data_IF_405203019749
#
_entry.id   IF_405203019749
#
_cell.length_a   1.000
_cell.length_b   1.000
_cell.length_c   1.000
_cell.angle_alpha   90.00
_cell.angle_beta   90.00
_cell.angle_gamma   90.00
#
_symmetry.space_group_name_H-M   'P 1'
#
loop_
_entity.id
_entity.type
_entity.pdbx_description
1 polymer ?
#
# COMPACT_ATOMS: atom_id res chain seq x y z
N UNK A 1 -14.54 -30.17 -14.82
CA UNK A 1 -13.10 -29.90 -14.49
C UNK A 1 -12.57 -28.93 -15.74
N UNK A 2 -13.47 -28.90 -17.04
CA UNK A 2 -12.75 -28.28 -18.07
C UNK A 2 -12.83 -26.96 -18.02
N UNK A 3 -13.48 -26.53 -17.40
CA UNK A 3 -13.92 -25.02 -17.47
C UNK A 3 -13.13 -24.78 -15.92
N UNK A 4 -12.77 -25.11 -15.01
CA UNK A 4 -11.99 -24.88 -13.46
C UNK A 4 -10.54 -24.60 -13.61
N UNK A 5 -9.95 -25.71 -15.04
CA UNK A 5 -8.35 -26.02 -15.16
C UNK A 5 -7.82 -24.30 -15.90
N UNK A 6 -8.85 -23.49 -16.24
CA UNK A 6 -8.01 -22.01 -16.66
C UNK A 6 -8.38 -20.90 -16.05
N UNK A 7 -9.60 -21.02 -15.28
CA UNK A 7 -9.76 -20.34 -14.02
C UNK A 7 -8.46 -20.43 -13.04
N UNK A 8 -8.04 -21.83 -12.87
CA UNK A 8 -6.47 -21.76 -11.93
C UNK A 8 -5.71 -21.75 -12.39
N UNK A 9 -5.24 -21.92 -13.66
CA UNK A 9 -4.34 -21.71 -14.33
C UNK A 9 -3.96 -19.99 -14.36
N UNK A 10 -4.80 -19.62 -14.95
CA UNK A 10 -5.16 -17.95 -15.03
C UNK A 10 -4.47 -17.26 -13.93
N UNK A 11 -5.40 -17.64 -12.45
CA UNK A 11 -5.31 -17.23 -11.00
C UNK A 11 -3.89 -17.54 -10.45
N UNK A 12 -3.44 -18.63 -10.73
CA UNK A 12 -1.72 -19.17 -10.64
C UNK A 12 -0.91 -18.56 -11.24
N UNK A 13 -0.91 -17.97 -12.34
CA UNK A 13 -0.17 -17.50 -13.53
C UNK A 13 0.05 -15.81 -12.86
N UNK A 14 -1.01 -15.24 -11.76
CA UNK A 14 -1.15 -14.26 -11.57
C UNK A 14 -0.47 -13.72 -10.09
N UNK A 15 -0.78 -15.19 -9.30
CA UNK A 15 -0.09 -15.47 -7.76
C UNK A 15 1.75 -15.22 -7.80
N UNK A 16 1.48 -15.78 -9.02
CA UNK A 16 3.52 -16.13 -9.73
C UNK A 16 3.81 -14.88 -9.99
N UNK A 17 3.11 -13.73 -10.93
CA UNK A 17 3.31 -12.47 -11.14
C UNK A 17 3.58 -11.56 -10.08
N UNK A 18 2.87 -11.68 -8.72
CA UNK A 18 2.95 -11.43 -7.68
C UNK A 18 4.05 -11.51 -6.79
N UNK A 19 4.26 -12.97 -7.17
CA UNK A 19 5.59 -13.24 -5.78
C UNK A 19 6.89 -12.68 -6.61
N UNK A 20 6.74 -12.86 -8.11
CA UNK A 20 7.92 -12.42 -8.81
C UNK A 20 8.11 -10.58 -8.37
N UNK A 21 7.17 -10.05 -8.86
CA UNK A 21 7.12 -8.59 -7.95
C UNK A 21 7.84 -8.86 -6.64
N UNK A 22 7.05 -9.09 -5.84
CA UNK A 22 7.44 -9.19 -4.62
C UNK A 22 9.04 -9.49 -4.04
N UNK A 23 9.34 -10.38 -5.12
CA UNK A 23 10.92 -10.88 -4.37
C UNK A 23 11.75 -9.72 -5.51
N UNK A 24 11.57 -8.64 -6.01
CA UNK A 24 12.65 -7.86 -6.47
C UNK A 24 12.11 -6.52 -6.11
N UNK A 25 11.43 -6.55 -4.83
CA UNK A 25 10.31 -5.51 -3.98
C UNK A 25 9.78 -4.18 -5.12
N UNK A 26 8.80 -5.03 -6.12
CA UNK A 26 8.25 -3.96 -6.91
C UNK A 26 7.60 -2.66 -5.57
N UNK A 27 7.70 -1.67 -6.61
CA UNK A 27 6.55 -0.52 -5.98
C UNK A 27 5.08 -1.07 -5.76
N UNK A 28 4.67 -0.55 -4.95
CA UNK A 28 3.55 -0.42 -3.99
C UNK A 28 2.44 -0.15 -4.99
N UNK A 29 2.79 0.91 -5.92
CA UNK A 29 1.57 0.77 -7.05
C UNK A 29 1.39 -0.53 -7.99
N UNK A 30 2.64 -0.70 -8.62
CA UNK A 30 2.74 -2.16 -9.48
C UNK A 30 1.99 -2.82 -8.63
N UNK A 31 2.73 -3.55 -7.35
CA UNK A 31 1.97 -4.27 -6.80
C UNK A 31 0.51 -4.01 -6.56
N UNK A 32 0.30 -3.33 -6.02
CA UNK A 32 -1.79 -3.25 -5.86
C UNK A 32 -2.30 -3.80 -7.40
N UNK A 33 -1.67 -2.94 -8.55
CA UNK A 33 -2.48 -3.40 -10.12
C UNK A 33 -2.14 -5.02 -9.95
N UNK A 34 -1.10 -5.77 -9.66
CA UNK A 34 -1.01 -7.41 -9.68
C UNK A 34 -2.11 -7.76 -8.98
N UNK A 35 -1.77 -8.00 -7.70
CA UNK A 35 -2.95 -7.92 -6.63
C UNK A 35 -4.50 -7.74 -6.98
N UNK A 36 -4.70 -6.27 -7.65
CA UNK A 36 -6.04 -6.44 -8.13
C UNK A 36 -6.49 -6.94 -8.86
N UNK A 37 -6.10 -7.29 -10.01
CA UNK A 37 -5.91 -8.32 -11.32
C UNK A 37 -6.07 -9.94 -10.68
N UNK A 38 -5.24 -10.41 -9.25
CA UNK A 38 -5.14 -11.85 -8.80
C UNK A 38 -6.64 -12.02 -8.22
N UNK A 39 -7.34 -10.66 -7.58
CA UNK A 39 -8.46 -10.54 -6.59
C UNK A 39 -9.78 -11.12 -7.88
N UNK A 40 -9.76 -10.08 -9.14
CA UNK A 40 -10.72 -10.77 -9.71
C UNK A 40 -10.49 -11.89 -10.58
N UNK A 41 -9.40 -13.02 -10.37
CA UNK A 41 -9.27 -13.94 -10.60
C UNK A 41 -9.79 -15.30 -9.74
N UNK A 42 -9.52 -14.97 -8.72
CA UNK A 42 -9.66 -15.55 -7.65
C UNK A 42 -11.33 -15.69 -7.30
N UNK A 43 -11.73 -14.51 -7.35
CA UNK A 43 -13.42 -13.95 -7.33
C UNK A 43 -14.08 -15.41 -8.21
N UNK A 44 -13.36 -15.15 -9.60
CA UNK A 44 -13.92 -15.99 -10.54
C UNK A 44 -13.72 -17.88 -10.49
N UNK A 45 -13.10 -18.29 -9.90
CA UNK A 45 -12.56 -19.69 -9.32
C UNK A 45 -13.40 -19.63 -7.89
N UNK A 46 -13.80 -18.68 -6.63
CA UNK A 46 -14.70 -19.05 -5.85
C UNK A 46 -15.99 -19.26 -5.87
N UNK A 47 -16.33 -18.02 -7.14
CA UNK A 47 -18.09 -18.54 -8.18
C UNK A 47 -18.34 -19.47 -8.53
N UNK A 48 -17.36 -20.34 -9.39
CA UNK A 48 -16.95 -21.97 -10.05
C UNK A 48 -17.12 -22.46 -8.84
N UNK A 49 -16.25 -22.49 -7.84
CA UNK A 49 -16.59 -23.81 -6.96
C UNK A 49 -17.89 -23.20 -6.18
N UNK A 50 -18.31 -22.40 -5.73
CA UNK A 50 -19.80 -22.37 -5.42
C UNK A 50 -20.94 -23.25 -6.28
N UNK A 51 -20.89 -22.80 -7.53
CA UNK A 51 -22.02 -22.70 -8.15
C UNK A 51 -21.94 -24.72 -8.84
N UNK A 52 -20.41 -24.94 -8.71
CA UNK A 52 -20.15 -26.30 -8.92
C UNK A 52 -20.16 -27.94 -8.07
N UNK A 53 -20.27 -26.96 -6.31
CA UNK A 53 -19.62 -28.21 -5.67
C UNK A 53 -20.00 -29.12 -5.08
N UNK A 54 -21.21 -29.11 -5.64
CA UNK A 54 -22.61 -30.00 -5.58
C UNK A 54 -21.81 -30.99 -6.67
N UNK A 55 -21.90 -30.67 -7.73
CA UNK A 55 -21.49 -31.40 -9.43
C UNK A 55 -20.12 -32.50 -9.02
N UNK A 56 -19.30 -31.17 -8.40
CA UNK A 56 -17.87 -31.84 -8.60
C UNK A 56 -17.48 -32.52 -7.08
N UNK A 57 -18.15 -32.47 -6.55
CA UNK A 57 -18.03 -33.37 -4.73
C UNK A 57 -17.09 -32.47 -4.01
N UNK A 58 -17.27 -31.37 -4.01
CA UNK A 58 -16.69 -29.98 -3.27
C UNK A 58 -16.63 -30.16 -1.97
N UNK A 59 -16.14 -30.50 -1.23
CA UNK A 59 -16.51 -30.19 0.28
C UNK A 59 -17.42 -28.79 0.50
N UNK A 60 -18.17 -28.64 1.32
CA UNK A 60 -18.70 -27.22 1.44
C UNK A 60 -17.34 -26.63 2.70
N UNK A 61 -16.66 -27.27 3.27
CA UNK A 61 -15.31 -26.51 3.99
C UNK A 61 -14.78 -26.18 3.13
N UNK A 62 -13.86 -26.40 2.01
CA UNK A 62 -13.30 -25.77 1.24
C UNK A 62 -13.86 -24.89 0.92
N UNK A 63 -15.28 -24.55 0.01
CA UNK A 63 -15.43 -23.42 -0.15
C UNK A 63 -14.82 -22.26 0.57
N UNK A 64 -15.79 -22.57 1.58
CA UNK A 64 -16.15 -21.47 3.07
C UNK A 64 -14.66 -20.93 3.02
N UNK A 65 -13.02 -22.20 3.12
CA UNK A 65 -11.84 -21.37 3.18
C UNK A 65 -11.43 -21.05 2.10
N UNK A 66 -12.14 -21.33 0.81
CA UNK A 66 -11.55 -20.39 -0.41
C UNK A 66 -12.13 -18.95 -0.32
N UNK A 67 -13.39 -18.85 0.25
CA UNK A 67 -13.94 -17.40 0.30
C UNK A 67 -12.81 -16.64 1.73
N UNK A 68 -12.72 -17.20 2.91
CA UNK A 68 -12.20 -16.29 4.08
C UNK A 68 -10.79 -16.37 3.14
N UNK A 69 -10.15 -17.24 2.57
CA UNK A 69 -8.62 -16.93 2.15
C UNK A 69 -9.15 -15.38 1.15
N UNK A 70 -9.79 -15.42 0.23
CA UNK A 70 -9.98 -14.57 -1.01
C UNK A 70 -10.10 -13.19 -0.10
N UNK A 71 -11.00 -13.25 1.01
CA UNK A 71 -11.34 -11.93 1.70
C UNK A 71 -9.90 -11.18 2.21
N UNK A 72 -9.04 -12.49 2.71
CA UNK A 72 -7.66 -12.04 3.75
C UNK A 72 -6.97 -11.65 2.30
N UNK A 73 -6.92 -11.98 1.42
CA UNK A 73 -6.09 -11.48 0.07
C UNK A 73 -6.24 -10.39 -0.55
N UNK A 74 -8.20 -9.86 -0.17
CA UNK A 74 -8.41 -9.03 -0.58
C UNK A 74 -8.09 -7.62 0.41
N UNK A 75 -8.29 -7.55 1.30
CA UNK A 75 -7.58 -7.17 2.54
C UNK A 75 -6.20 -6.71 2.38
N UNK A 76 -5.50 -7.74 1.92
CA UNK A 76 -3.88 -7.52 1.97
C UNK A 76 -3.79 -6.67 0.61
N UNK A 77 -4.58 -6.91 -1.16
CA UNK A 77 -4.24 -6.18 -1.80
C UNK A 77 -4.60 -4.57 -1.20
N UNK A 78 -5.96 -3.94 -0.72
CA UNK A 78 -5.92 -3.27 -0.05
C UNK A 78 -5.48 -2.02 1.05
N UNK A 79 -4.44 -2.79 1.70
CA UNK A 79 -2.88 -2.59 2.69
C UNK A 79 -1.84 -1.88 1.66
N UNK A 80 -2.08 -2.48 0.71
CA UNK A 80 -0.76 -2.53 -0.65
C UNK A 80 -0.67 -1.39 -1.78
N UNK A 81 -2.27 -0.69 -1.73
CA UNK A 81 -3.09 -0.26 -2.60
C UNK A 81 -3.13 1.26 -1.85
N UNK A 82 -2.69 1.00 -0.31
CA UNK A 82 -2.87 1.98 0.39
C UNK A 82 -1.28 2.88 1.13
N UNK A 83 -0.78 1.69 0.77
CA UNK A 83 0.71 1.75 0.93
C UNK A 83 1.29 3.55 -0.19
N UNK A 84 0.83 2.91 -2.15
CA UNK A 84 1.19 3.31 -3.30
C UNK A 84 0.45 4.98 -3.02
N UNK A 85 -0.61 5.15 -2.49
CA UNK A 85 -1.20 6.30 -2.37
C UNK A 85 -0.34 7.51 -1.09
N UNK A 86 0.03 6.91 -0.77
CA UNK A 86 0.83 7.57 0.83
C UNK A 86 2.40 7.72 0.22
N UNK A 87 3.25 7.20 -0.44
CA UNK A 87 4.08 8.00 -1.07
C UNK A 87 4.40 8.32 -2.30
N UNK A 88 2.57 8.06 -3.17
CA UNK A 88 2.47 9.37 -4.08
C UNK A 88 2.15 10.75 -3.35
N UNK A 89 1.45 10.85 -2.18
CA UNK A 89 1.30 12.18 -1.47
C UNK A 89 2.24 12.61 -0.84
N UNK A 90 3.51 11.88 -0.38
CA UNK A 90 4.80 12.34 0.14
C UNK A 90 5.43 13.12 -1.73
N UNK A 91 5.54 12.49 -2.27
CA UNK A 91 6.08 13.21 -3.89
C UNK A 91 5.71 14.30 -4.42
N UNK A 92 3.62 14.45 -4.02
CA UNK A 92 3.12 15.59 -4.05
C UNK A 92 3.21 16.81 -3.03
N UNK A 93 3.98 16.21 -2.05
CA UNK A 93 3.98 17.74 -0.88
C UNK A 93 5.03 17.99 -1.46
N UNK A 94 4.82 19.14 -2.29
CA UNK A 94 5.55 20.30 -2.73
C UNK A 94 6.06 21.15 -1.64
N UNK A 95 7.21 22.12 -1.53
CA UNK A 95 7.67 22.62 -0.98
C UNK A 95 7.00 22.76 0.28
N UNK A 96 7.16 22.23 1.81
CA UNK A 96 6.58 22.65 2.43
C UNK A 96 6.18 23.43 3.31
N UNK A 97 5.01 23.52 3.74
CA UNK A 97 4.08 24.50 4.00
C UNK A 97 4.49 25.95 4.71
N UNK A 98 5.93 24.94 5.81
CA UNK A 98 6.81 25.91 6.17
C UNK A 98 7.51 26.75 5.88
N UNK A 99 7.79 26.19 4.59
CA UNK A 99 8.82 26.82 3.31
C UNK A 99 7.93 28.24 2.48
N UNK A 100 7.03 27.55 2.35
CA UNK A 100 5.81 28.98 1.92
C UNK A 100 5.05 29.46 2.81
N UNK A 101 4.89 29.72 4.24
CA UNK A 101 4.38 30.28 5.11
C UNK A 101 5.92 31.52 5.62
N UNK A 102 7.19 31.08 5.00
CA UNK A 102 8.34 31.68 5.54
C UNK A 102 9.04 31.53 7.09
N UNK A 103 8.47 30.42 7.77
CA UNK A 103 8.69 29.94 8.84
C UNK A 103 10.50 29.07 8.70
N UNK A 104 11.07 29.92 8.77
CA UNK A 104 12.20 29.46 8.50
C UNK A 104 12.98 27.68 9.62
N UNK A 105 13.34 26.99 9.54
CA UNK A 105 13.71 25.89 9.74
C UNK A 105 13.77 26.32 11.53
N UNK A 106 13.48 25.22 12.35
CA UNK A 106 13.83 25.31 14.05
C UNK A 106 15.43 25.57 14.21
N UNK A 107 15.69 26.70 14.74
CA UNK A 107 17.52 27.07 14.96
C UNK A 107 18.49 25.97 15.48
N UNK A 108 19.31 25.58 14.60
CA UNK A 108 20.02 24.69 15.38
C UNK A 108 21.23 25.57 15.45
N UNK A 109 22.02 25.08 16.59
CA UNK A 109 23.21 26.33 16.92
C UNK A 109 24.06 27.04 15.89
N UNK A 110 24.08 26.03 15.16
CA UNK A 110 24.91 26.56 13.62
C UNK A 110 24.42 27.91 13.05
N UNK A 111 22.89 28.28 13.12
CA UNK A 111 22.66 29.44 12.49
C UNK A 111 22.42 30.68 13.32
N UNK A 112 22.87 30.60 14.47
CA UNK A 112 23.19 31.95 15.61
C UNK A 112 24.56 32.89 15.07
N UNK A 113 24.70 33.15 14.22
CA UNK A 113 25.76 34.62 13.92
C UNK A 113 25.18 35.67 12.68
N UNK A 114 24.94 36.66 13.47
CA UNK A 114 24.88 37.95 12.86
C UNK A 114 23.46 38.06 12.28
N UNK A 115 22.40 38.61 12.27
CA UNK A 115 21.56 39.53 11.86
C UNK A 115 20.63 39.83 13.12
N UNK A 116 20.98 41.83 13.24
CA UNK A 116 20.51 42.61 13.98
C UNK A 116 18.82 42.86 13.14
N UNK A 117 17.97 42.15 14.53
CA UNK A 117 16.43 42.66 14.23
C UNK A 117 16.40 42.88 15.10
N UNK A 118 15.21 43.66 15.08
CA UNK A 118 14.34 44.39 16.43
C UNK A 118 13.85 43.14 17.29
N UNK A 119 13.97 42.11 17.39
CA UNK A 119 13.21 41.75 18.52
C UNK A 119 14.26 40.91 19.74
N UNK A 120 15.51 41.92 19.47
CA UNK A 120 16.75 41.60 20.27
C UNK A 120 16.51 42.47 21.75
N UNK A 121 15.03 43.00 21.73
CA UNK A 121 15.58 43.89 23.25
C UNK A 121 14.28 43.40 24.13
N UNK A 122 13.41 42.41 23.76
CA UNK A 122 12.00 41.93 24.95
C UNK A 122 12.10 40.50 25.06
N UNK A 123 13.08 39.51 25.14
CA UNK A 123 13.60 38.25 26.04
C UNK A 123 14.55 37.77 26.05
N UNK A 124 15.32 37.85 26.97
CA UNK A 124 16.61 37.96 27.09
C UNK A 124 16.92 36.58 26.98
N UNK A 125 17.55 35.74 26.64
CA UNK A 125 17.95 34.10 26.31
C UNK A 125 18.46 34.11 27.88
N UNK A 126 17.83 33.05 28.12
CA UNK A 126 18.30 32.49 29.54
C UNK A 126 19.06 31.15 29.52
N UNK A 127 19.67 31.09 28.41
CA UNK A 127 20.66 30.12 28.04
C UNK A 127 21.90 30.08 28.61
N UNK A 128 22.10 31.73 28.60
CA UNK A 128 23.42 32.07 29.04
C UNK A 128 24.31 31.63 30.59
N UNK A 129 24.70 30.56 30.40
CA UNK A 129 25.48 30.32 31.55
C UNK A 129 26.86 30.40 31.54
#
# INVERSE_FOLDING_TARGET
MAEFAPLRTETEKRAAAIKAAGARHAPPPELCQLFTRFIEAEAKVVKFMEKNASTCGIPAQVVTTSKVNHGKAAETKDRICAAGTSEANEARRGPALGEALGMRAVPTPDTTTTGGGTLDSLSGNPLKR
#
